data_IF_735561371244
#
_entry.id   IF_735561371244
#
_cell.length_a   1.000
_cell.length_b   1.000
_cell.length_c   1.000
_cell.angle_alpha   90.00
_cell.angle_beta   90.00
_cell.angle_gamma   90.00
#
_symmetry.space_group_name_H-M   'P 1'
#
loop_
_entity.id
_entity.type
_entity.pdbx_description
1 polymer ?
#
# COMPACT_ATOMS: atom_id res chain seq x y z
N UNK A 1 -7.10 12.45 25.02
CA UNK A 1 -6.33 12.61 24.24
C UNK A 1 -4.95 11.73 23.95
N UNK A 2 -3.99 12.17 25.19
CA UNK A 2 -2.77 12.08 25.65
C UNK A 2 -2.75 10.26 25.83
N UNK A 3 -3.71 9.79 26.08
CA UNK A 3 -3.66 8.30 26.69
C UNK A 3 -3.45 7.41 24.96
N UNK A 4 -4.50 7.86 23.97
CA UNK A 4 -4.38 7.60 22.45
C UNK A 4 -3.05 7.52 22.19
N UNK A 5 -2.39 8.30 22.46
CA UNK A 5 -0.93 8.60 21.51
C UNK A 5 -0.01 7.79 22.34
N UNK A 6 0.32 7.69 23.79
CA UNK A 6 0.91 6.75 24.48
C UNK A 6 0.90 5.48 23.87
N UNK A 7 -0.64 4.74 24.23
CA UNK A 7 -1.21 3.44 23.68
C UNK A 7 -0.34 3.29 22.28
N UNK A 8 -0.29 4.16 21.17
CA UNK A 8 0.05 4.10 19.80
C UNK A 8 1.52 3.89 20.06
N UNK A 9 2.37 4.67 20.68
CA UNK A 9 3.74 4.99 20.66
C UNK A 9 4.18 3.37 21.22
N UNK A 10 3.38 3.00 22.16
CA UNK A 10 4.17 1.30 22.60
C UNK A 10 3.35 0.76 21.78
N UNK A 11 2.56 0.56 20.91
CA UNK A 11 2.06 -0.64 20.11
C UNK A 11 2.85 0.01 19.07
N UNK A 12 4.02 0.91 18.54
CA UNK A 12 5.05 0.90 17.80
C UNK A 12 6.59 0.30 18.40
N UNK A 13 6.52 0.46 19.34
CA UNK A 13 7.96 -0.20 20.10
C UNK A 13 7.56 -1.60 20.80
N UNK A 14 6.79 -2.40 20.05
CA UNK A 14 6.29 -3.93 20.22
C UNK A 14 6.91 -4.72 19.02
N UNK A 15 5.69 -3.31 17.79
CA UNK A 15 5.65 -3.99 16.43
C UNK A 15 7.09 -4.05 16.15
N UNK A 16 8.28 -3.10 16.37
CA UNK A 16 9.81 -3.05 15.84
C UNK A 16 10.34 -4.26 16.60
N UNK A 17 9.81 -4.62 17.66
CA UNK A 17 10.52 -5.66 18.25
C UNK A 17 9.88 -6.93 17.90
N UNK A 18 9.00 -7.02 17.01
CA UNK A 18 8.47 -8.41 16.14
C UNK A 18 7.04 -9.18 17.38
N UNK A 19 6.79 -8.20 18.27
CA UNK A 19 5.85 -8.74 19.44
C UNK A 19 4.43 -8.95 18.76
N UNK A 20 4.09 -9.40 17.85
CA UNK A 20 2.82 -9.49 17.06
C UNK A 20 1.30 -9.16 17.34
N UNK A 21 1.26 -10.30 18.30
CA UNK A 21 -0.13 -9.99 19.37
C UNK A 21 -0.18 -8.66 20.26
N UNK A 22 0.71 -8.51 20.94
CA UNK A 22 0.88 -7.54 21.82
C UNK A 22 1.00 -6.26 20.92
N UNK A 23 1.56 -5.97 19.66
CA UNK A 23 1.52 -4.80 19.19
C UNK A 23 0.06 -4.70 18.78
N UNK A 24 -0.53 -5.53 17.91
CA UNK A 24 -1.71 -5.31 17.20
C UNK A 24 -2.83 -4.97 18.26
N UNK A 25 -3.03 -5.74 19.38
CA UNK A 25 -3.61 -5.56 20.41
C UNK A 25 -3.72 -4.04 21.17
N UNK A 26 -2.80 -3.17 21.06
CA UNK A 26 -2.38 -2.18 21.38
C UNK A 26 -2.24 -0.72 20.22
N UNK A 27 -2.53 -1.15 18.62
CA UNK A 27 -3.00 -0.64 17.82
C UNK A 27 -4.62 -0.32 17.73
N UNK A 28 -4.96 -1.60 18.01
CA UNK A 28 -6.22 -1.41 17.94
C UNK A 28 -7.09 -0.56 19.20
N UNK A 29 -6.56 -0.91 20.70
CA UNK A 29 -6.58 -0.23 21.91
C UNK A 29 -6.56 2.00 21.50
N UNK A 30 -5.35 2.16 20.66
CA UNK A 30 -5.33 3.29 20.56
C UNK A 30 -6.32 3.75 19.35
N UNK A 31 -6.54 3.15 18.52
CA UNK A 31 -7.69 3.15 17.59
C UNK A 31 -9.10 3.69 18.40
N UNK A 32 -9.12 2.68 19.16
CA UNK A 32 -10.64 2.81 19.75
C UNK A 32 -10.71 4.42 20.41
N UNK A 33 -9.70 4.37 21.20
CA UNK A 33 -9.32 5.66 22.70
C UNK A 33 -9.42 7.04 21.70
N UNK A 34 -8.78 7.18 20.46
CA UNK A 34 -8.58 8.01 19.35
C UNK A 34 -9.52 8.54 18.95
N UNK A 35 -10.77 7.92 18.55
CA UNK A 35 -12.06 7.50 18.09
C UNK A 35 -12.96 8.28 19.02
N UNK A 36 -12.85 7.97 20.71
CA UNK A 36 -13.78 8.40 21.55
C UNK A 36 -13.14 9.77 21.86
N UNK A 37 -12.40 10.04 21.36
CA UNK A 37 -11.54 11.26 21.95
C UNK A 37 -11.32 12.28 20.56
N UNK A 38 -12.03 11.96 19.59
CA UNK A 38 -12.86 12.08 18.55
C UNK A 38 -11.37 13.32 17.20
N UNK A 39 -10.25 12.10 17.84
CA UNK A 39 -8.88 12.62 17.20
C UNK A 39 -8.88 11.44 15.78
N UNK A 40 -9.98 11.74 14.86
CA UNK A 40 -9.93 11.40 13.35
C UNK A 40 -8.59 10.95 13.03
N UNK A 41 -7.49 11.61 12.81
CA UNK A 41 -6.38 11.76 12.32
C UNK A 41 -5.68 10.28 12.53
N UNK A 42 -5.06 10.23 14.51
CA UNK A 42 -4.54 9.33 15.36
C UNK A 42 -5.28 8.09 14.80
N UNK A 43 -6.50 7.85 14.88
CA UNK A 43 -7.27 7.02 15.07
C UNK A 43 -7.02 6.26 13.44
N UNK A 44 -7.14 6.74 12.12
CA UNK A 44 -6.50 6.56 10.87
C UNK A 44 -4.84 6.02 10.91
N UNK A 45 -4.10 6.78 11.29
CA UNK A 45 -2.54 6.29 11.84
C UNK A 45 -2.31 4.99 12.15
N UNK A 46 -3.22 5.06 13.60
CA UNK A 46 -3.16 3.74 14.57
C UNK A 46 -3.38 2.43 13.21
N UNK A 47 -4.49 2.63 12.56
CA UNK A 47 -4.98 1.38 11.73
C UNK A 47 -3.91 1.48 10.45
N UNK A 48 -3.76 2.32 9.89
CA UNK A 48 -2.68 2.26 9.15
C UNK A 48 -1.42 1.89 9.03
N UNK A 49 -0.70 2.13 10.54
CA UNK A 49 0.81 1.73 10.50
C UNK A 49 0.14 -0.07 11.25
N UNK A 50 -1.02 0.24 11.68
CA UNK A 50 -1.04 -1.62 11.69
C UNK A 50 -1.62 -2.48 10.68
N UNK A 51 -1.96 -1.95 9.63
CA UNK A 51 -2.11 -2.52 8.37
C UNK A 51 -0.45 -3.13 7.84
N UNK A 52 0.41 -1.53 7.78
CA UNK A 52 1.81 -1.99 7.77
C UNK A 52 2.63 -3.22 8.10
N UNK A 53 2.06 -3.08 9.62
CA UNK A 53 2.61 -4.45 10.31
C UNK A 53 1.85 -5.53 10.14
N UNK A 54 0.70 -5.77 9.97
CA UNK A 54 0.21 -6.85 9.03
C UNK A 54 0.74 -7.59 8.04
N UNK A 55 1.07 -6.36 6.83
CA UNK A 55 1.65 -6.86 5.91
C UNK A 55 3.54 -7.75 6.19
N UNK A 56 3.91 -6.57 7.07
CA UNK A 56 4.77 -7.50 7.74
C UNK A 56 5.36 -9.19 7.80
N UNK A 57 3.99 -9.47 9.25
CA UNK A 57 3.54 -10.46 9.39
C UNK A 57 2.51 -11.27 8.56
N UNK A 58 2.41 -11.09 7.04
CA UNK A 58 2.02 -12.08 6.37
C UNK A 58 0.69 -12.58 6.22
N UNK A 59 -0.13 -11.07 7.14
CA UNK A 59 -1.61 -11.53 7.57
C UNK A 59 -2.12 -10.34 6.35
N UNK A 60 -2.28 -10.79 5.16
CA UNK A 60 -2.78 -9.97 4.36
C UNK A 60 -4.37 -9.34 4.39
N UNK A 61 -5.29 -10.06 4.20
CA UNK A 61 -6.53 -10.11 4.63
C UNK A 61 -6.93 -9.35 5.67
N UNK A 62 -6.40 -9.16 6.90
CA UNK A 62 -6.54 -8.43 8.17
C UNK A 62 -5.72 -7.24 7.82
N UNK A 63 -5.09 -7.07 7.32
CA UNK A 63 -4.24 -5.51 6.60
C UNK A 63 -5.37 -4.92 5.66
N UNK A 64 -5.92 -5.61 4.72
CA UNK A 64 -6.60 -5.04 4.00
C UNK A 64 -7.75 -4.77 4.87
N UNK A 65 -8.22 -5.51 5.79
CA UNK A 65 -9.39 -4.54 6.29
C UNK A 65 -9.33 -3.34 7.02
N UNK A 66 -8.01 -3.50 8.03
CA UNK A 66 -7.84 -2.46 8.53
C UNK A 66 -7.34 -1.22 7.88
N UNK A 67 -6.55 -1.57 7.03
CA UNK A 67 -6.62 -0.15 5.70
C UNK A 67 -7.38 0.22 4.96
N UNK A 68 -8.61 -0.94 4.65
CA UNK A 68 -10.20 -0.17 3.94
C UNK A 68 -10.82 0.82 5.22
N UNK A 69 -10.46 0.39 6.69
CA UNK A 69 -11.21 0.89 7.66
C UNK A 69 -10.67 2.44 8.23
N UNK A 70 -8.88 2.25 7.70
CA UNK A 70 -8.27 3.41 7.89
C UNK A 70 -8.75 4.37 7.12
N UNK A 71 -8.65 4.54 5.49
CA UNK A 71 -9.17 5.78 4.55
C UNK A 71 -10.34 6.40 4.74
N UNK A 72 -11.42 5.31 5.36
CA UNK A 72 -12.97 5.92 6.02
C UNK A 72 -13.00 6.53 6.57
N UNK A 73 -11.63 7.06 7.84
CA UNK A 73 -12.15 7.79 8.28
C UNK A 73 -11.13 9.17 8.27
N UNK A 74 -10.09 9.17 7.34
CA UNK A 74 -9.89 10.26 6.92
C UNK A 74 -8.87 9.81 5.35
N UNK A 75 -9.62 10.65 4.62
CA UNK A 75 -8.88 10.28 3.48
C UNK A 75 -7.70 11.24 2.76
N UNK A 76 -7.58 12.48 3.74
CA UNK A 76 -6.74 13.67 3.18
C UNK A 76 -5.79 13.63 3.99
N UNK A 77 -5.90 12.72 4.61
CA UNK A 77 -4.48 12.76 6.03
C UNK A 77 -3.10 11.68 6.35
N UNK A 78 -4.06 10.68 5.47
CA UNK A 78 -2.98 9.68 5.87
C UNK A 78 -2.65 8.91 4.41
N UNK A 79 -1.68 9.26 3.60
CA UNK A 79 -1.13 8.80 2.42
C UNK A 79 -1.02 7.50 2.49
N UNK A 80 -0.54 6.82 3.65
CA UNK A 80 0.00 5.56 4.25
C UNK A 80 -1.21 4.23 4.14
N UNK A 81 -2.16 4.68 4.39
CA UNK A 81 -3.40 3.54 3.69
C UNK A 81 -3.66 3.51 2.26
N UNK A 82 -4.24 4.33 1.84
CA UNK A 82 -4.21 4.31 0.49
C UNK A 82 -3.02 3.78 -0.32
N UNK A 83 -1.54 3.90 -0.40
CA UNK A 83 -0.52 3.37 -0.75
C UNK A 83 -0.65 1.97 -0.60
N UNK A 84 -0.60 1.36 0.97
CA UNK A 84 -0.76 0.15 1.22
C UNK A 84 -2.06 -0.81 0.78
N UNK A 85 -3.03 -0.21 0.94
CA UNK A 85 -4.09 -0.94 0.16
C UNK A 85 -3.91 -1.28 -1.40
N UNK A 86 -3.65 -0.20 -1.79
CA UNK A 86 -3.27 -0.37 -3.22
C UNK A 86 -2.55 -1.53 -3.55
N UNK A 87 -0.98 -1.39 -2.76
CA UNK A 87 0.06 -2.41 -3.30
C UNK A 87 -0.93 -3.78 -2.88
N UNK A 88 -1.71 -3.92 -1.60
CA UNK A 88 -2.13 -5.20 -1.36
C UNK A 88 -3.14 -5.71 -2.24
N UNK A 89 -4.00 -4.53 -2.89
CA UNK A 89 -5.11 -4.74 -4.23
C UNK A 89 -4.05 -5.32 -5.76
N UNK A 90 -2.85 -4.64 -5.88
CA UNK A 90 -2.21 -4.92 -6.96
C UNK A 90 -1.74 -6.79 -6.93
N UNK A 91 -0.95 -6.66 -6.03
CA UNK A 91 -0.59 -8.24 -5.73
C UNK A 91 -1.54 -9.10 -5.81
N UNK A 92 -3.29 -8.66 -5.41
CA UNK A 92 -3.96 -9.77 -5.29
C UNK A 92 -4.75 -9.53 -6.61
N UNK A 93 -4.44 -9.32 -7.99
CA UNK A 93 -5.64 -8.87 -8.88
C UNK A 93 -5.34 -10.16 -9.71
N UNK A 94 -4.27 -10.61 -10.18
CA UNK A 94 -3.66 -11.90 -10.93
C UNK A 94 -3.89 -11.36 -11.96
N UNK A 95 -4.69 -12.25 -13.05
CA UNK A 95 -5.11 -11.90 -14.42
C UNK A 95 -6.31 -10.67 -14.64
N UNK A 96 -6.65 -10.01 -13.22
CA UNK A 96 -7.93 -9.43 -13.72
C UNK A 96 -6.74 -8.09 -13.96
N UNK A 97 -7.61 -7.35 -15.43
CA UNK A 97 -6.87 -6.09 -15.94
C UNK A 97 -7.29 -4.91 -15.07
N UNK A 98 -8.92 -4.77 -14.81
CA UNK A 98 -9.47 -3.57 -14.27
C UNK A 98 -9.53 -3.27 -12.59
N UNK A 99 -9.19 -4.56 -11.91
CA UNK A 99 -8.95 -4.93 -10.54
C UNK A 99 -7.29 -4.54 -10.56
N UNK A 100 -6.52 -4.46 -10.86
CA UNK A 100 -5.00 -4.21 -11.12
C UNK A 100 -5.14 -3.28 -12.00
N UNK A 101 -5.97 -2.34 -12.20
CA UNK A 101 -5.54 -0.84 -12.78
C UNK A 101 -5.97 -0.03 -11.80
N UNK A 102 -7.10 0.07 -11.71
CA UNK A 102 -8.00 0.22 -10.13
C UNK A 102 -6.80 0.12 -9.04
N UNK A 103 -6.18 -0.69 -8.71
CA UNK A 103 -4.96 -0.49 -7.53
C UNK A 103 -4.12 0.24 -7.88
N UNK A 104 -3.56 -0.20 -9.13
CA UNK A 104 -2.40 0.89 -9.76
C UNK A 104 -2.97 2.25 -9.57
N UNK A 105 -3.96 2.98 -9.76
CA UNK A 105 -4.59 4.43 -9.59
C UNK A 105 -4.81 4.55 -8.52
N UNK A 106 -5.10 3.62 -7.42
CA UNK A 106 -4.88 4.46 -6.00
C UNK A 106 -3.34 4.77 -5.76
N UNK A 107 -2.45 3.45 -6.26
CA UNK A 107 -1.27 3.74 -6.26
C UNK A 107 -0.51 5.10 -6.47
N UNK A 108 -0.66 5.45 -7.87
CA UNK A 108 -0.57 6.85 -8.26
C UNK A 108 -0.73 7.79 -8.00
N UNK A 109 -2.67 7.97 -7.27
CA UNK A 109 -3.24 9.15 -6.26
C UNK A 109 -2.30 8.90 -5.31
N UNK A 110 -1.89 8.08 -4.23
CA UNK A 110 -1.23 8.44 -3.05
C UNK A 110 -0.13 9.19 -2.67
N UNK A 111 -0.23 10.00 -1.76
CA UNK A 111 0.75 11.22 -1.87
C UNK A 111 2.35 10.66 -1.12
N UNK A 112 2.89 11.51 -0.99
CA UNK A 112 4.26 10.88 -0.37
C UNK A 112 4.11 10.06 1.20
N UNK A 113 5.14 9.32 1.23
CA UNK A 113 4.87 8.29 2.34
C UNK A 113 5.87 9.16 3.79
N UNK A 114 5.22 8.34 4.75
CA UNK A 114 5.90 9.25 6.01
C UNK A 114 7.67 8.67 6.29
N UNK A 115 8.64 7.93 5.42
CA UNK A 115 9.16 6.98 5.52
C UNK A 115 10.02 7.38 4.38
N UNK A 116 11.98 7.63 4.31
CA UNK A 116 12.23 7.80 3.15
C UNK A 116 12.45 6.64 2.27
N UNK A 117 12.60 5.20 3.44
CA UNK A 117 12.33 3.58 2.97
C UNK A 117 10.74 3.33 1.78
N UNK A 118 9.60 3.77 2.52
CA UNK A 118 8.93 3.65 1.70
C UNK A 118 8.16 4.85 0.64
N UNK A 119 8.45 5.90 0.69
CA UNK A 119 8.86 6.90 -0.32
C UNK A 119 9.62 6.50 -1.87
N UNK A 120 10.78 5.66 -1.44
CA UNK A 120 11.82 5.33 -2.21
C UNK A 120 11.05 4.05 -3.00
N UNK A 121 10.31 3.28 -1.55
CA UNK A 121 9.22 2.01 -2.68
C UNK A 121 8.30 2.38 -3.50
N UNK A 122 7.32 3.12 -3.01
CA UNK A 122 6.30 4.17 -3.77
C UNK A 122 6.91 4.29 -4.79
N UNK A 123 8.15 5.16 -4.81
CA UNK A 123 8.98 6.20 -6.24
C UNK A 123 8.90 5.08 -7.30
N UNK A 124 9.77 3.59 -7.07
CA UNK A 124 10.23 2.43 -7.82
C UNK A 124 8.59 1.70 -8.18
N UNK A 125 7.71 1.85 -7.62
CA UNK A 125 6.47 1.29 -7.99
C UNK A 125 5.67 2.39 -8.94
N UNK A 126 5.82 3.26 -8.92
CA UNK A 126 5.57 4.55 -9.73
C UNK A 126 5.97 4.37 -10.97
N UNK A 127 7.44 4.15 -11.02
CA UNK A 127 8.43 4.13 -12.74
C UNK A 127 7.89 2.86 -12.89
N UNK A 128 7.83 1.65 -12.34
CA UNK A 128 7.29 0.19 -12.94
C UNK A 128 5.57 0.65 -13.46
N UNK A 129 4.70 0.96 -12.82
CA UNK A 129 3.22 1.57 -13.35
C UNK A 129 3.46 2.10 -14.63
N UNK A 130 4.16 3.29 -14.67
CA UNK A 130 4.73 4.01 -15.67
C UNK A 130 4.93 3.75 -17.06
N UNK A 131 6.43 2.81 -16.85
CA UNK A 131 7.16 1.54 -17.93
C UNK A 131 5.80 0.99 -18.19
N UNK A 132 5.05 -0.08 -17.83
CA UNK A 132 3.76 -0.98 -17.80
C UNK A 132 2.92 -0.60 -18.64
N UNK A 133 2.13 0.46 -18.04
CA UNK A 133 1.43 1.20 -18.83
C UNK A 133 2.10 2.12 -19.90
N UNK A 134 2.76 2.38 -20.60
CA UNK A 134 3.51 2.88 -21.70
C UNK A 134 3.36 1.73 -22.76
N UNK A 135 4.32 0.41 -22.09
CA UNK A 135 4.44 -0.49 -23.06
C UNK A 135 3.24 -1.06 -23.88
N UNK A 136 2.27 -1.18 -22.85
CA UNK A 136 0.61 -2.06 -23.18
C UNK A 136 0.34 -0.87 -24.55
N UNK A 137 0.82 0.63 -24.45
CA UNK A 137 -0.05 1.34 -25.53
C UNK A 137 0.88 0.79 -27.05
N UNK A 138 1.79 0.74 -27.17
CA UNK A 138 2.99 0.06 -28.33
C UNK A 138 3.88 -0.60 -28.00
N UNK A 139 4.72 -1.59 -28.68
CA UNK A 139 5.71 -2.43 -28.50
C UNK A 139 7.03 -1.48 -29.04
N UNK A 140 6.93 -0.45 -29.82
CA UNK A 140 7.78 0.70 -29.58
C UNK A 140 8.28 1.09 -28.15
N UNK A 141 7.47 1.39 -27.16
CA UNK A 141 7.71 1.47 -26.20
C UNK A 141 8.28 0.42 -25.14
N UNK A 142 8.37 -0.38 -25.42
CA UNK A 142 8.88 -1.61 -24.94
C UNK A 142 10.77 -1.31 -24.60
N UNK A 143 11.14 -0.85 -25.60
CA UNK A 143 12.57 -0.04 -25.08
C UNK A 143 12.83 0.91 -24.20
N UNK A 144 11.74 1.05 -23.75
CA UNK A 144 12.11 2.86 -22.72
C UNK A 144 12.63 1.94 -21.50
N UNK A 145 12.68 0.74 -20.92
CA UNK A 145 13.62 0.24 -20.26
C UNK A 145 15.07 -0.11 -20.49
N UNK A 146 15.67 -0.42 -19.18
CA UNK A 146 17.13 -0.66 -19.73
C UNK A 146 17.39 -2.22 -19.60
N UNK A 147 16.10 -2.33 -18.83
CA UNK A 147 16.48 -3.96 -18.20
C UNK A 147 15.66 -5.06 -19.79
N UNK A 148 16.75 -5.45 -19.74
CA UNK A 148 16.41 -6.50 -21.09
C UNK A 148 15.57 -7.71 -20.57
N UNK A 149 14.96 -8.19 -19.58
CA UNK A 149 14.00 -8.74 -19.26
C UNK A 149 12.26 -8.20 -19.49
N UNK A 150 12.84 -7.15 -18.83
CA UNK A 150 11.76 -6.30 -19.01
C UNK A 150 10.60 -6.35 -20.59
N UNK A 151 12.19 -5.24 -21.59
CA UNK A 151 12.42 -5.53 -23.11
C UNK A 151 11.59 -6.85 -23.13
N UNK A 152 12.12 -8.19 -23.28
CA UNK A 152 11.85 -9.53 -23.95
C UNK A 152 10.35 -9.91 -23.58
N UNK A 153 9.86 -9.54 -21.83
CA UNK A 153 8.70 -9.78 -21.32
C UNK A 153 7.27 -9.33 -22.23
N UNK A 154 7.65 -7.50 -22.68
CA UNK A 154 6.91 -6.66 -23.18
C UNK A 154 6.57 -7.17 -24.76
N UNK A 155 7.91 -7.38 -25.66
CA UNK A 155 7.96 -8.09 -26.48
C UNK A 155 6.89 -9.13 -26.98
N UNK A 156 7.40 -10.05 -26.01
CA UNK A 156 6.40 -11.21 -26.26
C UNK A 156 4.79 -11.09 -26.00
N UNK A 157 4.45 -10.28 -25.01
CA UNK A 157 3.35 -9.65 -24.80
C UNK A 157 2.48 -9.44 -25.95
N UNK A 158 3.20 -8.55 -26.65
CA UNK A 158 2.44 -7.57 -28.15
C UNK A 158 2.73 -8.75 -29.11
N UNK A 159 3.34 -10.13 -29.11
CA UNK A 159 3.56 -10.82 -30.22
C UNK A 159 2.04 -11.88 -30.03
N UNK A 160 2.42 -12.68 -28.77
CA UNK A 160 1.29 -13.52 -28.49
C UNK A 160 -0.75 -12.82 -28.33
N UNK A 161 -0.52 -11.41 -28.28
CA UNK A 161 -1.54 -10.61 -28.49
C UNK A 161 -2.09 -10.74 -29.83
N UNK A 162 -1.15 -9.77 -30.50
CA UNK A 162 -0.81 -10.08 -32.00
C UNK A 162 -1.31 -11.00 -33.00
N UNK A 163 -1.04 -12.45 -32.36
CA UNK A 163 -1.79 -13.70 -32.76
C UNK A 163 -3.16 -14.34 -32.75
N UNK A 164 -3.56 -13.78 -31.63
CA UNK A 164 -5.20 -13.76 -31.24
C UNK A 164 -5.90 -13.06 -32.20
#
# INVERSE_FOLDING_TARGET
AERALRVYNHAKWLAERNLAKAAEHRYREAFRLAKQSKRSKLAAHALSRLGYFLMHWRRYDEAREVLRQSELITKKSNPLAPYLYGVLERRSAGSDAERLRSAEERILGSQEQPSDELEAERQQLLQEIGYWRAAEASPSRCFGSSDAAQVLICLAGHAVFSLR
#
